data_IF_021173342794
#
_entry.id   IF_021173342794
#
_cell.length_a   1.000
_cell.length_b   1.000
_cell.length_c   1.000
_cell.angle_alpha   90.00
_cell.angle_beta   90.00
_cell.angle_gamma   90.00
#
_symmetry.space_group_name_H-M   'P 1'
#
loop_
_entity.id
_entity.type
_entity.pdbx_description
1 polymer ?
#
# COMPACT_ATOMS: atom_id res chain seq x y z
N UNK A 1 -11.15 7.04 8.90
CA UNK A 1 -9.77 8.31 9.11
C UNK A 1 -9.64 8.37 7.99
N UNK A 2 -8.93 9.65 7.52
CA UNK A 2 -8.60 9.81 5.92
C UNK A 2 -7.15 11.22 6.25
N UNK A 3 -6.05 11.30 5.32
CA UNK A 3 -5.37 11.82 5.45
C UNK A 3 -5.97 12.94 4.95
N UNK A 4 -5.19 14.51 5.26
CA UNK A 4 -6.03 15.52 5.16
C UNK A 4 -6.54 15.61 3.37
N UNK A 5 -6.22 15.56 1.98
CA UNK A 5 -6.09 15.53 0.90
C UNK A 5 -6.99 14.31 0.29
N UNK A 6 -7.45 12.91 0.90
CA UNK A 6 -8.27 12.08 0.82
C UNK A 6 -9.59 12.45 0.22
N UNK A 7 -10.42 12.48 -0.59
CA UNK A 7 -11.48 12.84 -1.46
C UNK A 7 -12.85 11.88 -0.63
N UNK A 8 -12.42 10.70 -0.10
CA UNK A 8 -13.28 9.52 -0.09
C UNK A 8 -13.59 9.76 1.33
N UNK A 9 -14.61 9.64 2.05
CA UNK A 9 -15.04 9.13 3.45
C UNK A 9 -14.30 8.82 4.25
N UNK A 10 -12.89 7.70 4.03
CA UNK A 10 -11.50 7.50 4.47
C UNK A 10 -11.33 6.62 3.43
N UNK A 11 -9.84 6.71 3.93
CA UNK A 11 -8.29 5.93 3.43
C UNK A 11 -8.32 4.71 4.25
N UNK A 12 -7.97 4.71 5.18
CA UNK A 12 -7.87 3.95 6.82
C UNK A 12 -9.04 3.50 7.60
N UNK A 13 -9.40 2.24 7.88
CA UNK A 13 -10.48 2.17 8.28
C UNK A 13 -9.83 1.12 9.78
N UNK A 14 -9.88 1.79 11.04
CA UNK A 14 -9.36 0.59 12.18
C UNK A 14 -10.96 0.24 12.37
N UNK A 15 -10.92 -1.23 12.81
CA UNK A 15 -11.71 -2.26 13.50
C UNK A 15 -10.82 -2.75 14.55
N UNK A 16 -12.15 -2.80 15.77
CA UNK A 16 -11.21 -3.09 16.91
C UNK A 16 -11.18 -5.02 16.28
N UNK A 17 -10.16 -5.23 16.88
CA UNK A 17 -10.00 -6.99 16.83
C UNK A 17 -9.11 -7.62 18.12
N UNK A 18 -8.95 -9.08 17.58
CA UNK A 18 -8.32 -9.83 18.99
C UNK A 18 -6.92 -9.78 18.54
N UNK A 19 -6.75 -9.18 17.47
CA UNK A 19 -5.44 -9.17 16.66
C UNK A 19 -5.25 -8.21 15.98
N UNK A 20 -3.94 -8.12 15.20
CA UNK A 20 -3.51 -6.83 14.10
C UNK A 20 -3.68 -7.19 12.75
N UNK A 21 -3.19 -6.43 11.74
CA UNK A 21 -3.16 -6.63 10.47
C UNK A 21 -4.00 -5.70 9.45
N UNK A 22 -4.58 -6.55 8.60
CA UNK A 22 -4.97 -6.20 7.50
C UNK A 22 -6.02 -6.88 7.14
N UNK A 23 -7.63 -6.59 7.36
CA UNK A 23 -8.87 -7.35 7.48
C UNK A 23 -8.92 -7.22 6.09
N UNK A 24 -8.96 -6.02 5.25
CA UNK A 24 -9.47 -6.09 3.29
C UNK A 24 -8.79 -4.76 3.41
N UNK A 25 -8.62 -4.82 1.56
CA UNK A 25 -7.85 -3.82 0.83
C UNK A 25 -9.01 -3.36 -0.05
N UNK A 26 -9.57 -2.48 -0.47
CA UNK A 26 -10.30 -1.52 -1.05
C UNK A 26 -9.81 -0.96 -2.52
N UNK A 27 -9.97 -1.56 -4.05
CA UNK A 27 -9.77 -0.58 -4.68
C UNK A 27 -10.91 -0.23 -5.54
N UNK A 28 -11.11 1.51 -5.62
CA UNK A 28 -11.69 1.95 -6.48
C UNK A 28 -11.40 1.50 -7.87
N UNK A 29 -12.74 1.37 -8.41
CA UNK A 29 -12.70 1.31 -9.93
C UNK A 29 -12.85 2.86 -10.83
N UNK A 30 -12.50 2.40 -12.22
CA UNK A 30 -12.89 3.52 -12.93
C UNK A 30 -13.93 4.25 -13.61
N UNK A 31 -14.74 3.09 -13.05
CA UNK A 31 -16.26 3.15 -14.03
C UNK A 31 -17.10 1.94 -12.93
N UNK A 32 -18.31 1.92 -13.41
CA UNK A 32 -19.02 0.66 -12.76
C UNK A 32 -18.96 -0.04 -13.98
N UNK A 33 -19.20 -0.31 -15.07
CA UNK A 33 -18.20 -0.92 -16.30
C UNK A 33 -17.27 -1.25 -16.02
N UNK A 34 -16.21 -1.11 -15.43
CA UNK A 34 -14.97 -1.24 -14.65
C UNK A 34 -15.06 -2.18 -13.87
N UNK A 35 -16.08 -2.38 -13.01
CA UNK A 35 -16.44 -3.04 -11.81
C UNK A 35 -16.72 -4.37 -12.67
N UNK A 36 -18.13 -4.02 -13.20
CA UNK A 36 -18.07 -5.48 -13.70
C UNK A 36 -17.49 -6.28 -14.57
N UNK A 37 -16.46 -5.62 -15.34
CA UNK A 37 -15.73 -6.21 -15.88
C UNK A 37 -14.53 -6.82 -15.19
N UNK A 38 -13.64 -5.96 -14.33
CA UNK A 38 -13.32 -7.04 -13.31
C UNK A 38 -13.73 -8.15 -12.34
N UNK A 39 -15.02 -8.12 -12.08
CA UNK A 39 -15.82 -9.16 -11.25
C UNK A 39 -15.78 -10.50 -12.14
N UNK A 40 -16.26 -10.30 -13.58
CA UNK A 40 -16.19 -11.40 -14.51
C UNK A 40 -14.75 -12.12 -14.44
N UNK A 41 -13.75 -11.11 -14.60
CA UNK A 41 -12.61 -11.93 -14.58
C UNK A 41 -12.10 -12.59 -13.53
N UNK A 42 -11.93 -11.96 -12.45
CA UNK A 42 -12.54 -12.50 -11.25
C UNK A 42 -12.73 -13.62 -11.20
N UNK A 43 -14.02 -13.37 -11.02
CA UNK A 43 -14.98 -15.36 -11.23
C UNK A 43 -14.28 -16.62 -12.15
N UNK A 44 -13.78 -15.79 -13.09
CA UNK A 44 -13.33 -16.76 -14.29
C UNK A 44 -12.26 -17.00 -13.76
N UNK A 45 -11.22 -16.54 -12.90
CA UNK A 45 -9.40 -16.99 -12.71
C UNK A 45 -9.65 -18.16 -11.61
N UNK A 46 -10.47 -18.63 -11.01
CA UNK A 46 -10.19 -19.92 -9.81
C UNK A 46 -9.71 -19.34 -8.89
N UNK A 47 -9.46 -17.78 -8.71
CA UNK A 47 -9.39 -17.67 -7.39
C UNK A 47 -10.57 -17.59 -6.57
N UNK A 48 -10.24 -17.32 -5.28
CA UNK A 48 -11.60 -17.59 -4.07
C UNK A 48 -11.89 -16.46 -4.19
N UNK A 49 -13.12 -16.48 -4.33
CA UNK A 49 -14.60 -15.29 -4.29
C UNK A 49 -15.36 -15.30 -3.12
N UNK A 50 -15.58 -14.08 -2.40
CA UNK A 50 -16.07 -13.97 -1.24
C UNK A 50 -17.61 -13.29 -1.71
N UNK A 51 -17.57 -13.02 -3.13
CA UNK A 51 -18.54 -12.49 -3.32
C UNK A 51 -19.00 -11.29 -2.99
N UNK A 52 -20.26 -10.49 -3.57
CA UNK A 52 -20.77 -8.83 -3.49
C UNK A 52 -21.23 -8.92 -2.22
N UNK A 53 -20.95 -7.54 -1.56
CA UNK A 53 -21.68 -6.87 -0.40
C UNK A 53 -22.26 -6.10 -0.51
N UNK A 54 -23.49 -5.64 0.66
CA UNK A 54 -23.97 -4.25 0.49
C UNK A 54 -23.07 -3.07 0.53
N UNK A 55 -21.48 -3.35 0.94
CA UNK A 55 -20.93 -2.20 1.11
C UNK A 55 -20.03 -1.99 2.69
N UNK A 56 -19.56 -0.32 2.69
CA UNK A 56 -19.40 -0.27 3.77
C UNK A 56 -20.13 1.70 4.27
N UNK A 57 -19.71 2.26 5.31
CA UNK A 57 -19.40 3.31 5.27
C UNK A 57 -19.38 4.48 4.59
N UNK A 58 -18.13 3.90 3.64
CA UNK A 58 -17.61 4.43 2.91
C UNK A 58 -17.45 4.31 1.42
N UNK A 59 -18.51 3.52 1.14
CA UNK A 59 -18.68 2.93 -0.66
C UNK A 59 -20.18 2.26 -0.37
N UNK A 60 -20.85 2.09 -1.58
CA UNK A 60 -21.76 1.16 -1.83
C UNK A 60 -21.58 0.10 -1.88
N UNK A 61 -21.98 -0.96 -2.71
CA UNK A 61 -21.91 -2.29 -3.24
C UNK A 61 -20.35 -2.88 -3.67
N UNK A 62 -20.01 -3.97 -3.25
CA UNK A 62 -18.80 -4.03 -3.32
C UNK A 62 -18.38 -5.39 -3.46
N UNK A 63 -17.18 -6.03 -4.28
CA UNK A 63 -17.04 -7.63 -4.76
C UNK A 63 -15.94 -7.64 -3.87
N UNK A 64 -16.02 -8.95 -2.85
CA UNK A 64 -14.86 -9.62 -1.99
C UNK A 64 -13.94 -10.79 -2.72
N UNK A 65 -12.93 -10.77 -3.14
CA UNK A 65 -11.51 -11.88 -3.42
C UNK A 65 -10.74 -12.09 -2.41
N UNK A 66 -9.68 -13.03 -2.63
CA UNK A 66 -9.18 -13.66 -1.78
C UNK A 66 -7.39 -14.17 -2.47
N UNK A 67 -6.41 -13.21 -2.36
CA UNK A 67 -5.35 -14.20 -2.45
C UNK A 67 -4.97 -15.31 -2.29
N UNK A 68 -4.42 -16.79 -2.65
CA UNK A 68 -3.63 -17.88 -2.26
C UNK A 68 -3.00 -17.83 -0.91
N UNK A 69 -3.02 -16.21 0.06
CA UNK A 69 -1.91 -16.24 0.96
C UNK A 69 -3.04 -15.38 2.02
N UNK A 70 -4.70 -15.43 1.99
CA UNK A 70 -5.62 -15.06 2.98
C UNK A 70 -5.28 -13.74 2.91
N UNK A 71 -5.16 -12.84 1.96
CA UNK A 71 -5.40 -11.23 1.85
C UNK A 71 -6.39 -10.79 1.41
N UNK A 72 -7.14 -10.00 2.04
CA UNK A 72 -8.97 -10.02 1.29
C UNK A 72 -8.79 -8.61 0.36
N UNK A 73 -9.76 -8.36 -0.77
CA UNK A 73 -9.34 -7.77 -1.69
C UNK A 73 -10.99 -7.61 -2.01
N UNK A 74 -11.11 -6.61 -2.46
CA UNK A 74 -12.62 -5.43 -2.40
C UNK A 74 -12.34 -4.40 -3.37
N UNK A 75 -13.32 -4.73 -4.24
CA UNK A 75 -13.69 -3.91 -5.63
C UNK A 75 -14.91 -2.60 -5.38
N UNK A 76 -14.92 -1.60 -5.81
CA UNK A 76 -16.03 -0.61 -5.58
C UNK A 76 -16.18 0.26 -6.36
N UNK A 77 -17.06 1.02 -6.85
CA UNK A 77 -17.31 1.66 -8.16
C UNK A 77 -17.59 2.94 -6.85
N UNK A 78 -19.38 2.86 -6.78
CA UNK A 78 -19.64 3.70 -5.69
C UNK A 78 -19.53 4.43 -4.45
N UNK A 79 -18.80 5.54 -4.11
CA UNK A 79 -17.90 5.93 -2.82
C UNK A 79 -18.98 7.09 -2.37
N UNK A 80 -18.76 7.20 -1.44
CA UNK A 80 -19.22 8.45 -0.59
C UNK A 80 -17.71 9.45 -0.18
N UNK A 81 -18.34 10.55 -1.38
CA UNK A 81 -17.40 11.68 -1.11
C UNK A 81 -16.87 12.07 0.07
N UNK A 82 -15.74 12.56 0.52
CA UNK A 82 -15.75 13.86 1.55
C UNK A 82 -16.22 15.17 1.30
N UNK A 83 -17.05 15.54 2.19
CA UNK A 83 -17.83 16.78 2.32
C UNK A 83 -17.52 17.56 3.20
N UNK A 84 -16.37 18.81 3.53
CA UNK A 84 -15.99 19.32 4.60
C UNK A 84 -16.90 19.92 4.76
N UNK A 85 -16.97 20.16 6.54
CA UNK A 85 -17.27 21.26 7.28
C UNK A 85 -16.86 22.35 6.95
N UNK A 86 -17.46 23.32 7.24
CA UNK A 86 -17.22 25.06 7.50
C UNK A 86 -15.57 24.64 8.01
N UNK A 87 -15.85 24.54 8.97
CA UNK A 87 -13.97 24.62 9.64
C UNK A 87 -13.06 23.67 8.84
N UNK A 88 -13.63 22.69 8.37
CA UNK A 88 -12.30 21.50 7.49
C UNK A 88 -12.57 22.23 6.10
N UNK A 89 -13.24 23.08 5.68
CA UNK A 89 -13.34 23.76 4.38
C UNK A 89 -11.26 24.26 3.84
N UNK A 90 -11.71 23.74 2.32
CA UNK A 90 -9.91 24.25 1.89
C UNK A 90 -10.05 25.79 1.35
N UNK A 91 -8.75 25.96 1.84
CA UNK A 91 -8.62 27.56 0.68
C UNK A 91 -8.56 27.30 -0.64
N UNK A 92 -7.95 25.83 -1.13
CA UNK A 92 -7.82 25.81 -2.17
C UNK A 92 -9.02 24.63 -2.64
N UNK A 93 -9.08 24.75 -3.99
CA UNK A 93 -11.13 23.56 -4.00
C UNK A 93 -10.36 23.18 -4.81
N UNK A 94 -9.09 22.98 -5.27
CA UNK A 94 -9.05 21.39 -5.56
C UNK A 94 -8.24 20.21 -4.09
N UNK A 95 -8.19 20.76 -2.95
CA UNK A 95 -8.28 19.66 -1.86
C UNK A 95 -9.04 19.55 -1.58
N UNK A 96 -9.24 17.99 -0.65
CA UNK A 96 -10.53 17.56 0.07
C UNK A 96 -10.92 18.21 1.15
N UNK A 97 -9.98 18.57 2.02
CA UNK A 97 -10.20 19.31 3.38
C UNK A 97 -8.92 20.21 3.39
N UNK A 98 -9.55 21.23 4.16
CA UNK A 98 -7.97 22.32 4.86
C UNK A 98 -6.71 21.50 4.99
N UNK A 99 -5.42 22.06 4.66
CA UNK A 99 -4.52 21.97 5.61
C UNK A 99 -4.29 22.20 6.83
N UNK A 100 -4.02 21.65 7.44
CA UNK A 100 -4.13 21.71 9.27
C UNK A 100 -2.65 21.55 9.68
N UNK A 101 -1.78 20.86 8.84
CA UNK A 101 0.04 21.22 9.43
C UNK A 101 0.39 20.78 10.78
N UNK A 102 -0.77 19.58 11.24
CA UNK A 102 -0.52 19.19 12.47
C UNK A 102 0.09 17.58 12.36
N UNK A 103 1.27 17.37 13.58
CA UNK A 103 1.90 16.16 13.30
C UNK A 103 2.19 15.57 12.25
N UNK A 104 1.71 14.29 12.06
CA UNK A 104 2.54 13.73 10.32
C UNK A 104 1.91 14.12 9.25
N UNK A 105 0.77 14.43 9.12
CA UNK A 105 0.19 15.69 8.08
C UNK A 105 0.05 15.23 6.75
N UNK A 106 -0.05 13.54 6.96
CA UNK A 106 0.24 13.06 5.64
C UNK A 106 -1.15 13.36 4.36
N UNK A 107 -0.93 13.88 3.48
CA UNK A 107 -1.49 14.44 2.11
C UNK A 107 -2.69 12.75 1.31
N UNK A 108 -2.40 11.74 1.83
CA UNK A 108 -3.09 10.80 0.81
C UNK A 108 -2.72 9.07 1.44
N UNK A 109 -3.61 8.69 1.41
CA UNK A 109 -2.84 7.28 1.72
C UNK A 109 -2.45 6.34 -0.01
N UNK A 110 -1.14 6.15 0.28
CA UNK A 110 -0.25 6.06 -0.71
C UNK A 110 -0.02 4.32 -1.46
N UNK A 111 0.28 3.43 -1.00
CA UNK A 111 0.10 2.09 -1.21
C UNK A 111 -0.16 1.65 0.02
N UNK A 112 -0.13 -0.31 -0.47
CA UNK A 112 0.47 -1.02 0.81
C UNK A 112 1.31 -2.38 0.37
N UNK A 113 2.18 -2.82 1.48
CA UNK A 113 3.05 -3.89 0.93
C UNK A 113 2.48 -4.95 1.72
N UNK A 114 2.02 -5.76 0.88
CA UNK A 114 1.98 -7.23 1.70
C UNK A 114 3.03 -8.50 1.27
N UNK A 115 2.68 -9.56 2.86
CA UNK A 115 3.77 -10.63 2.32
C UNK A 115 2.97 -12.07 2.01
N UNK A 116 3.91 -12.64 1.11
CA UNK A 116 3.67 -13.68 0.47
C UNK A 116 4.62 -14.96 0.37
N UNK A 117 4.44 -16.45 0.64
CA UNK A 117 5.21 -16.83 0.80
C UNK A 117 5.06 -17.30 -0.76
N UNK A 118 4.68 -16.85 -2.03
CA UNK A 118 5.31 -17.10 -3.67
C UNK A 118 4.25 -15.79 -3.85
N UNK A 119 5.97 -14.83 -4.34
CA UNK A 119 5.37 -13.62 -4.75
C UNK A 119 4.72 -13.58 -6.82
N UNK A 120 5.19 -15.24 -6.90
CA UNK A 120 5.30 -15.17 -8.81
C UNK A 120 3.88 -15.61 -8.74
N UNK A 121 3.57 -16.28 -7.33
CA UNK A 121 1.44 -16.69 -7.73
C UNK A 121 0.78 -15.32 -7.32
N UNK A 122 1.38 -14.86 -6.39
CA UNK A 122 0.47 -13.03 -6.11
C UNK A 122 0.85 -12.47 -7.34
N UNK A 123 2.19 -12.33 -8.02
CA UNK A 123 1.66 -11.37 -9.29
C UNK A 123 1.09 -11.52 -10.53
N UNK A 124 0.41 -12.84 -10.32
CA UNK A 124 -0.31 -13.77 -11.04
C UNK A 124 -1.76 -13.30 -10.78
N UNK A 125 -2.24 -13.00 -9.27
CA UNK A 125 -3.19 -12.75 -8.73
C UNK A 125 -3.53 -11.65 -9.08
N UNK A 126 -2.69 -10.48 -8.69
CA UNK A 126 -2.84 -9.54 -9.07
C UNK A 126 -3.33 -8.64 -10.56
N UNK A 127 -2.28 -9.09 -11.31
CA UNK A 127 -2.40 -8.99 -12.86
C UNK A 127 -3.35 -9.64 -13.33
N UNK A 128 -4.15 -10.56 -13.25
CA UNK A 128 -5.61 -11.37 -13.18
C UNK A 128 -6.82 -10.49 -13.11
N UNK A 129 -6.92 -10.42 -11.42
CA UNK A 129 -8.01 -9.67 -11.05
C UNK A 129 -8.10 -8.49 -11.07
N UNK A 130 -6.77 -7.52 -10.75
CA UNK A 130 -6.97 -6.12 -11.09
C UNK A 130 -6.81 -5.46 -12.74
N UNK A 131 -5.94 -6.18 -13.39
CA UNK A 131 -5.57 -5.88 -14.45
C UNK A 131 -4.30 -5.03 -14.36
N UNK A 132 -3.39 -4.80 -13.06
CA UNK A 132 -2.68 -4.01 -12.87
C UNK A 132 -1.82 -4.19 -13.90
N UNK A 133 -0.35 -3.28 -14.42
CA UNK A 133 1.10 -3.20 -14.55
C UNK A 133 1.88 -3.45 -13.53
N UNK A 134 3.03 -4.48 -13.91
CA UNK A 134 4.01 -4.98 -13.22
C UNK A 134 4.88 -3.68 -13.29
N UNK A 135 5.57 -2.70 -12.71
CA UNK A 135 6.25 -1.39 -12.88
C UNK A 135 8.11 -1.89 -12.45
N UNK A 136 8.09 -2.73 -11.64
CA UNK A 136 9.18 -3.23 -10.92
C UNK A 136 9.33 -4.70 -10.17
N UNK A 137 10.14 -5.36 -10.44
CA UNK A 137 10.41 -6.72 -9.61
C UNK A 137 11.81 -6.80 -9.24
N UNK A 138 12.08 -8.26 -8.44
CA UNK A 138 13.32 -8.32 -7.74
C UNK A 138 13.02 -9.70 -8.17
N UNK A 139 14.30 -10.28 -8.70
CA UNK A 139 14.46 -11.41 -9.16
C UNK A 139 16.24 -12.28 -8.55
N UNK A 140 15.84 -13.44 -7.82
CA UNK A 140 16.99 -14.02 -7.62
C UNK A 140 17.93 -14.80 -8.26
N UNK A 141 19.22 -14.99 -8.25
CA UNK A 141 19.96 -15.91 -9.28
C UNK A 141 19.06 -17.01 -9.67
N UNK A 142 18.03 -18.14 -8.75
CA UNK A 142 17.63 -19.35 -9.08
C UNK A 142 16.34 -18.79 -9.94
N UNK A 143 15.74 -17.63 -10.17
CA UNK A 143 14.43 -17.10 -10.84
C UNK A 143 13.20 -17.29 -9.80
N UNK A 144 13.27 -17.25 -9.00
CA UNK A 144 12.31 -16.81 -8.09
C UNK A 144 12.11 -15.41 -7.53
N UNK A 145 10.92 -14.76 -7.48
CA UNK A 145 10.51 -13.50 -7.64
C UNK A 145 10.91 -13.45 -5.75
N UNK A 146 11.88 -12.04 -5.34
CA UNK A 146 11.66 -11.74 -4.18
C UNK A 146 10.39 -10.77 -3.67
N UNK A 147 10.51 -10.07 -4.82
CA UNK A 147 9.40 -9.07 -4.40
C UNK A 147 8.69 -8.02 -5.61
N UNK A 148 7.50 -7.60 -5.80
CA UNK A 148 6.78 -7.26 -7.16
C UNK A 148 6.11 -5.31 -6.82
N UNK A 149 6.32 -5.19 -7.71
CA UNK A 149 5.29 -3.41 -7.18
C UNK A 149 4.45 -3.76 -8.72
N UNK A 150 3.60 -3.19 -8.26
CA UNK A 150 1.94 -2.86 -9.13
C UNK A 150 1.63 -1.55 -8.62
N UNK A 151 0.80 -1.28 -10.49
CA UNK A 151 0.02 -0.22 -10.81
C UNK A 151 -1.21 -0.43 -11.55
N UNK A 152 -2.04 0.54 -10.93
CA UNK A 152 -3.29 0.64 -11.64
C UNK A 152 -3.50 2.25 -12.46
N UNK A 153 -2.58 2.89 -11.99
CA UNK A 153 -2.62 4.39 -12.45
C UNK A 153 -1.14 4.71 -12.99
N UNK A 154 -1.10 6.33 -13.09
CA UNK A 154 0.46 6.48 -13.24
C UNK A 154 1.44 6.75 -12.33
N UNK A 155 0.90 6.31 -10.75
CA UNK A 155 1.99 5.89 -10.26
C UNK A 155 3.07 5.18 -10.24
N UNK A 156 4.28 4.93 -9.33
CA UNK A 156 4.84 3.64 -10.18
C UNK A 156 4.38 2.50 -9.07
N UNK A 157 3.34 2.67 -8.09
CA UNK A 157 3.00 1.62 -7.82
C UNK A 157 1.69 2.13 -6.50
N UNK A 158 0.86 1.26 -6.27
CA UNK A 158 -0.22 1.12 -5.59
C UNK A 158 -0.19 -0.03 -4.75
N UNK A 159 0.27 -0.94 -5.30
CA UNK A 159 0.74 -2.01 -4.20
C UNK A 159 2.21 -2.95 -4.10
N UNK A 160 2.42 -3.61 -3.42
CA UNK A 160 3.51 -4.43 -3.37
C UNK A 160 3.60 -5.50 -2.65
N UNK A 161 4.04 -6.42 -2.98
CA UNK A 161 4.10 -7.61 -2.50
C UNK A 161 5.86 -8.36 -2.50
N UNK A 162 5.97 -8.69 -1.34
CA UNK A 162 7.51 -9.01 -0.46
C UNK A 162 7.46 -10.11 -0.70
N UNK A 163 8.46 -11.55 0.12
CA UNK A 163 8.87 -12.76 0.55
C UNK A 163 8.40 -12.90 2.19
N UNK A 164 7.35 -13.60 2.44
CA UNK A 164 6.75 -13.96 3.77
C UNK A 164 7.97 -14.46 4.31
N UNK A 165 8.89 -14.28 5.01
CA UNK A 165 9.76 -15.27 5.98
C UNK A 165 9.58 -15.30 7.50
N UNK A 166 8.52 -14.93 7.87
CA UNK A 166 7.68 -15.27 9.59
C UNK A 166 6.72 -16.23 9.35
N UNK A 167 6.33 -16.35 8.11
CA UNK A 167 5.62 -18.05 8.10
C UNK A 167 4.07 -18.31 8.56
N UNK A 168 3.81 -17.21 8.62
CA UNK A 168 1.99 -16.20 8.73
C UNK A 168 1.32 -16.56 7.61
N UNK A 169 0.41 -16.08 7.71
CA UNK A 169 -0.77 -16.21 6.64
C UNK A 169 -1.52 -14.76 7.02
N UNK A 170 -1.61 -13.80 5.43
CA UNK A 170 -2.81 -12.73 5.18
C UNK A 170 -1.57 -11.70 5.96
N UNK A 171 -0.29 -11.81 5.96
CA UNK A 171 0.43 -10.71 6.96
C UNK A 171 0.76 -9.30 5.49
N UNK A 172 0.03 -8.25 6.49
CA UNK A 172 0.59 -6.65 6.11
C UNK A 172 1.54 -6.94 6.82
N UNK A 173 3.13 -6.36 5.39
CA UNK A 173 3.94 -5.82 5.49
C UNK A 173 4.20 -4.15 6.45
N UNK A 174 3.66 -3.70 5.59
CA UNK A 174 3.09 -2.03 6.09
C UNK A 174 1.82 -1.05 4.95
N UNK A 175 1.24 -0.15 5.65
CA UNK A 175 0.23 0.64 4.73
C UNK A 175 1.52 1.97 5.28
N UNK A 176 1.10 3.01 4.00
CA UNK A 176 2.01 4.13 3.57
C UNK A 176 1.11 4.97 3.11
N UNK A 177 1.63 6.22 4.00
CA UNK A 177 1.13 7.38 3.62
C UNK A 177 2.29 8.38 3.24
N UNK A 178 1.54 9.46 1.93
CA UNK A 178 2.24 10.36 1.46
C UNK A 178 2.42 12.06 2.30
N UNK A 179 3.85 12.16 2.02
CA UNK A 179 3.90 13.79 2.53
C UNK A 179 4.41 14.32 1.44
N UNK A 180 3.97 15.88 1.48
CA UNK A 180 4.74 16.66 0.53
C UNK A 180 5.86 16.75 -0.08
N UNK A 181 6.49 16.76 0.96
CA UNK A 181 8.27 16.95 1.26
C UNK A 181 8.75 15.81 1.91
N UNK A 182 10.47 15.90 1.71
CA UNK A 182 11.36 15.11 2.20
C UNK A 182 11.55 15.37 3.84
N UNK A 183 11.57 16.92 4.01
CA UNK A 183 11.43 17.42 5.08
C UNK A 183 10.99 16.98 5.90
N UNK A 184 9.25 16.75 5.40
CA UNK A 184 8.35 16.34 6.20
C UNK A 184 8.77 15.13 7.27
N UNK A 185 8.94 14.20 6.66
CA UNK A 185 9.34 12.71 6.85
C UNK A 185 10.45 13.21 7.96
N UNK A 186 11.87 13.79 8.00
CA UNK A 186 12.49 14.59 8.76
C UNK A 186 11.75 15.15 10.33
N UNK A 187 11.12 15.69 9.80
CA UNK A 187 10.12 16.43 10.77
C UNK A 187 9.71 15.66 11.22
N UNK A 188 9.06 14.60 11.03
CA UNK A 188 8.00 13.58 11.22
C UNK A 188 8.98 12.38 12.81
N UNK A 189 9.98 12.29 12.01
CA UNK A 189 10.98 11.29 13.01
C UNK A 189 11.25 12.32 13.83
N UNK A 190 11.60 13.52 14.46
CA UNK A 190 11.66 14.15 15.59
C UNK A 190 10.41 13.58 16.31
N UNK A 191 8.92 14.42 15.95
CA UNK A 191 7.89 14.11 16.72
C UNK A 191 7.36 12.72 17.36
N UNK A 192 8.31 11.66 16.45
CA UNK A 192 7.89 10.25 16.71
C UNK A 192 8.90 9.67 17.66
N UNK A 193 10.13 10.36 17.80
CA UNK A 193 11.00 10.26 18.87
C UNK A 193 10.67 11.19 20.49
N UNK A 194 10.20 12.48 19.89
CA UNK A 194 8.76 13.32 21.18
C UNK A 194 8.19 12.13 21.58
N UNK A 195 7.26 11.34 20.97
CA UNK A 195 6.15 10.65 21.50
C UNK A 195 6.27 9.26 21.63
N UNK A 196 7.65 9.25 21.75
CA UNK A 196 8.42 7.47 21.81
C UNK A 196 7.51 6.32 21.05
N UNK A 197 7.38 6.59 19.36
CA UNK A 197 6.80 5.86 18.68
C UNK A 197 8.11 5.11 18.19
N UNK A 198 7.85 3.93 17.79
CA UNK A 198 9.50 3.26 17.59
C UNK A 198 9.42 3.59 15.82
N UNK A 199 10.56 3.63 16.00
CA UNK A 199 10.99 4.07 14.59
C UNK A 199 12.00 3.19 14.51
N UNK A 200 11.53 1.77 13.22
CA UNK A 200 12.44 1.12 13.04
C UNK A 200 13.60 0.82 11.92
N UNK A 201 13.35 1.73 11.00
CA UNK A 201 14.62 2.43 10.15
C UNK A 201 14.50 3.61 9.66
N UNK A 202 14.99 4.29 8.83
CA UNK A 202 15.42 5.62 7.84
C UNK A 202 15.07 6.57 8.86
N UNK A 203 14.65 7.78 8.39
CA UNK A 203 14.57 8.34 6.74
C UNK A 203 15.80 7.97 6.16
N UNK A 204 15.64 7.51 4.97
CA UNK A 204 16.65 7.05 3.46
C UNK A 204 15.46 7.19 2.41
N UNK A 205 16.20 6.44 1.04
CA UNK A 205 15.94 6.63 -0.15
C UNK A 205 15.82 5.54 -0.47
N UNK A 206 14.78 4.88 -1.26
CA UNK A 206 14.80 3.05 -1.96
C UNK A 206 15.47 3.64 -3.24
N UNK A 207 16.43 2.30 -3.35
CA UNK A 207 16.60 2.07 -5.03
C UNK A 207 15.36 1.44 -5.79
N UNK A 208 15.08 0.93 -5.35
CA UNK A 208 13.64 0.29 -6.15
C UNK A 208 11.92 1.50 -5.76
N UNK A 209 11.66 1.78 -6.91
CA UNK A 209 10.47 2.98 -6.80
C UNK A 209 10.82 4.09 -6.61
N UNK A 210 12.04 4.48 -6.37
CA UNK A 210 13.03 5.75 -6.14
C UNK A 210 12.38 6.43 -4.99
N UNK A 211 11.61 6.28 -4.08
CA UNK A 211 10.79 6.41 -2.70
C UNK A 211 12.06 7.20 -2.16
N UNK A 212 11.51 8.01 -1.22
CA UNK A 212 12.39 8.67 0.31
C UNK A 212 10.83 8.09 1.63
N UNK A 213 11.79 7.90 2.35
CA UNK A 213 10.89 6.57 3.06
C UNK A 213 10.94 6.93 5.07
N UNK A 214 10.06 6.20 5.75
CA UNK A 214 10.58 6.25 7.61
C UNK A 214 9.67 5.12 7.39
N UNK A 215 10.11 4.15 8.29
CA UNK A 215 9.11 3.10 9.01
C UNK A 215 9.32 3.07 10.27
N UNK A 216 7.80 3.22 10.61
CA UNK A 216 6.94 2.84 12.27
C UNK A 216 6.63 2.03 12.52
N UNK A 217 6.61 1.85 13.61
CA UNK A 217 5.23 0.95 14.24
C UNK A 217 4.35 1.45 14.89
N UNK A 218 3.24 1.56 14.03
CA UNK A 218 2.40 1.93 15.48
C UNK A 218 2.11 1.54 16.76
N UNK A 219 1.01 1.43 17.52
CA UNK A 219 0.89 1.12 18.85
C UNK A 219 0.51 -0.44 19.48
N UNK A 220 -0.24 -0.82 18.25
CA UNK A 220 -0.02 -2.25 18.64
C UNK A 220 0.64 -3.28 17.27
N UNK A 221 1.62 -2.72 16.53
CA UNK A 221 2.49 -3.29 16.22
C UNK A 221 2.53 -3.61 14.19
N UNK A 222 1.29 -2.86 14.19
CA UNK A 222 1.54 -2.80 12.07
C UNK A 222 2.60 -1.66 12.12
N UNK A 223 3.24 -1.87 10.81
CA UNK A 223 4.34 -1.25 10.71
C UNK A 223 3.21 -0.34 9.33
N UNK A 224 4.09 1.07 9.73
CA UNK A 224 3.20 2.47 8.69
C UNK A 224 4.74 2.68 8.13
N UNK A 225 4.56 3.54 7.38
CA UNK A 225 5.26 4.08 5.93
C UNK A 225 4.76 5.41 6.15
N UNK A 226 5.91 6.47 6.47
CA UNK A 226 5.70 7.62 6.02
C UNK A 226 6.41 7.47 4.38
N UNK A 227 6.16 7.86 3.25
CA UNK A 227 6.68 8.26 2.43
C UNK A 227 6.30 9.65 1.22
N UNK A 228 7.73 9.88 1.03
CA UNK A 228 7.65 10.85 -0.64
C UNK A 228 8.17 10.51 -1.68
N UNK A 229 6.48 9.97 -2.78
CA UNK A 229 6.52 9.43 -3.67
C UNK A 229 7.85 9.46 -5.13
N UNK A 230 8.26 10.61 -4.27
CA UNK A 230 9.05 11.35 -5.49
C UNK A 230 8.25 12.12 -6.63
N UNK A 231 9.18 12.09 -7.80
CA UNK A 231 9.05 12.77 -9.57
C UNK A 231 8.81 11.71 -10.20
N UNK A 232 8.76 10.47 -10.06
CA UNK A 232 8.62 9.36 -10.79
C UNK A 232 7.45 9.37 -11.29
N UNK A 233 6.89 9.13 -12.36
CA UNK A 233 5.36 8.43 -12.87
C UNK A 233 5.83 7.54 -13.92
N UNK A 234 4.79 6.51 -14.35
CA UNK A 234 4.96 5.70 -15.47
C UNK A 234 3.92 5.66 -16.53
N UNK A 235 4.43 6.93 -17.31
CA UNK A 235 3.51 7.50 -18.28
C UNK A 235 3.77 6.91 -19.82
N UNK A 236 5.06 6.32 -19.22
CA UNK A 236 4.87 5.54 -20.93
C UNK A 236 4.27 4.39 -20.81
N UNK A 237 3.44 4.20 -22.01
CA UNK A 237 1.64 3.19 -22.11
C UNK A 237 2.26 2.18 -22.05
N UNK A 238 3.65 1.40 -22.98
CA UNK A 238 4.32 0.41 -23.07
C UNK A 238 5.38 0.05 -22.28
N UNK A 239 5.20 0.33 -20.78
CA UNK A 239 6.11 0.21 -19.75
C UNK A 239 6.76 -1.08 -19.77
N UNK A 240 8.38 -1.32 -19.56
CA UNK A 240 8.43 -2.25 -19.28
C UNK A 240 9.16 -2.56 -18.18
N UNK A 241 8.83 -3.77 -16.90
CA UNK A 241 9.30 -3.65 -15.84
C UNK A 241 10.47 -3.96 -15.70
N UNK A 242 11.08 -2.81 -14.75
CA UNK A 242 12.66 -3.18 -14.30
C UNK A 242 12.83 -4.13 -13.67
N UNK A 243 14.07 -5.21 -14.01
CA UNK A 243 14.11 -5.98 -13.10
C UNK A 243 15.10 -5.87 -11.97
N UNK A 244 15.47 -5.89 -10.77
CA UNK A 244 16.46 -5.80 -9.91
C UNK A 244 17.07 -7.09 -9.64
N UNK A 245 18.38 -7.54 -9.93
CA UNK A 245 18.64 -8.80 -9.41
C UNK A 245 19.49 -8.94 -7.99
N UNK A 246 19.61 -10.50 -7.60
CA UNK A 246 20.34 -10.32 -6.27
C UNK A 246 21.22 -9.20 -5.59
N UNK A 247 22.39 -9.16 -7.00
CA UNK A 247 23.91 -8.42 -6.57
C UNK A 247 22.96 -6.77 -6.52
N UNK A 248 21.69 -6.59 -6.87
CA UNK A 248 21.82 -4.74 -6.83
C UNK A 248 20.80 -5.29 -5.53
N UNK A 249 19.97 -5.88 -5.00
CA UNK A 249 19.88 -6.11 -3.68
C UNK A 249 20.76 -6.64 -2.37
N UNK A 250 21.96 -6.92 -2.70
CA UNK A 250 22.77 -6.57 -2.04
C UNK A 250 23.46 -4.99 -1.41
N UNK A 251 23.06 -4.55 -2.30
CA UNK A 251 23.95 -3.44 -1.94
C UNK A 251 23.27 -2.78 -1.21
N UNK A 252 22.00 -2.87 -0.71
CA UNK A 252 20.51 -2.50 0.32
C UNK A 252 19.45 -1.82 -0.43
N UNK A 253 19.58 -0.65 -0.09
CA UNK A 253 18.51 0.55 -0.57
C UNK A 253 19.38 1.65 -1.14
N UNK A 254 18.97 2.88 -1.69
CA UNK A 254 19.69 3.71 -1.93
C UNK A 254 20.74 4.49 -1.04
N UNK A 255 21.98 5.17 -1.49
CA UNK A 255 22.97 5.41 -0.50
C UNK A 255 23.51 4.79 0.98
N UNK A 256 23.04 3.23 0.59
CA UNK A 256 24.37 2.40 1.21
C UNK A 256 23.38 1.58 2.29
N UNK A 257 21.73 2.18 3.07
CA UNK A 257 21.27 1.65 3.72
C UNK A 257 21.09 -0.11 3.78
N UNK A 258 21.15 -0.55 4.59
CA UNK A 258 20.82 -2.15 4.20
C UNK A 258 19.63 -2.23 5.11
N UNK A 259 19.29 -3.65 4.11
CA UNK A 259 17.84 -3.99 4.72
C UNK A 259 17.51 -4.62 6.04
N UNK A 260 16.90 -4.15 7.20
CA UNK A 260 16.78 -4.38 8.56
C UNK A 260 16.40 -5.65 8.22
N UNK A 261 16.76 -6.42 9.66
CA UNK A 261 16.47 -8.06 9.78
C UNK A 261 14.76 -8.48 9.91
N UNK A 262 14.07 -7.07 10.22
CA UNK A 262 12.36 -7.59 10.56
C UNK A 262 11.75 -6.85 9.52
N UNK A 263 12.37 -6.97 8.23
CA UNK A 263 11.57 -6.54 7.05
C UNK A 263 11.00 -7.65 6.82
N UNK A 264 11.28 -8.82 6.56
CA UNK A 264 10.46 -10.08 5.93
C UNK A 264 10.18 -10.74 6.79
N UNK A 265 10.56 -10.16 8.30
CA UNK A 265 10.03 -11.68 9.44
C UNK A 265 8.66 -10.81 10.42
N UNK A 266 8.66 -9.58 10.40
CA UNK A 266 7.81 -8.74 11.01
C UNK A 266 6.62 -8.17 10.16
N UNK A 267 5.43 -8.58 10.56
CA UNK A 267 4.32 -8.80 9.97
C UNK A 267 3.38 -9.17 10.72
N UNK A 268 1.81 -7.96 10.09
CA UNK A 268 0.59 -8.40 11.26
C UNK A 268 -0.28 -8.82 10.25
N UNK A 269 -0.58 -10.10 10.89
CA UNK A 269 -0.93 -10.68 12.24
C UNK A 269 0.43 -11.22 12.80
N UNK A 270 0.97 -11.13 13.92
CA UNK A 270 2.18 -11.98 14.32
C UNK A 270 1.82 -13.07 14.01
N UNK A 271 2.96 -13.67 13.90
CA UNK A 271 3.31 -15.69 13.92
C UNK A 271 3.45 -15.60 15.65
N UNK A 272 2.75 -17.06 16.14
CA UNK A 272 2.95 -17.27 17.37
C UNK A 272 4.08 -17.75 18.18
#
# INVERSE_FOLDING_TARGET
MRAWDDYEHHSLKLARSGTTGVAHIGYRTGSPEALERRVTAIEASGYKTHGWIDGDLGHGSAFRFEDPFGHVFELYWETRKNTPSAEDSPALKNNASRFHGRGACPRRLDHLNLLSEDVTEFRRFITTCLGSRVTEYFQLDNGRLGGCWFTVNNKTYDLACTEEHGGGNGRLLHVTHATDQREDILRVADIFLENGVFIETAPHKRAIQNTFFLYVWEPVGNRVELANAGAQLILDPDWEPVCWTESDRKKGQAWGLKTIESFHTHGTPPVG
#
